data_IF_306253317313
#
_entry.id   IF_306253317313
#
_cell.length_a   1.000
_cell.length_b   1.000
_cell.length_c   1.000
_cell.angle_alpha   90.00
_cell.angle_beta   90.00
_cell.angle_gamma   90.00
#
_symmetry.space_group_name_H-M   'P 1'
#
loop_
_entity.id
_entity.type
_entity.pdbx_description
1 polymer ?
#
# COMPACT_ATOMS: atom_id res chain seq x y z
N UNK A 1 -11.15 2.30 -35.03
CA UNK A 1 -11.35 3.80 -35.08
C UNK A 1 -10.33 4.31 -36.71
N UNK A 2 -9.11 3.52 -36.67
CA UNK A 2 -8.47 3.28 -37.61
C UNK A 2 -9.06 2.81 -39.57
N UNK A 3 -9.91 1.71 -38.83
CA UNK A 3 -10.31 1.06 -39.82
C UNK A 3 -11.88 1.20 -40.27
N UNK A 4 -12.57 2.66 -40.05
CA UNK A 4 -13.52 3.06 -39.78
C UNK A 4 -13.27 4.38 -41.09
N UNK A 5 -11.43 4.56 -40.98
CA UNK A 5 -11.57 5.91 -41.29
C UNK A 5 -11.17 5.50 -42.98
N UNK A 6 -10.04 4.26 -42.71
CA UNK A 6 -9.70 3.31 -44.40
C UNK A 6 -11.19 3.21 -45.12
N UNK A 7 -12.47 3.05 -44.66
CA UNK A 7 -13.46 2.29 -45.44
C UNK A 7 -14.12 3.61 -45.83
N UNK A 8 -14.31 4.84 -45.19
CA UNK A 8 -15.16 5.68 -45.45
C UNK A 8 -14.14 6.82 -46.50
N UNK A 9 -12.78 6.77 -46.55
CA UNK A 9 -11.71 7.19 -48.16
C UNK A 9 -11.98 6.14 -48.75
N UNK A 10 -12.50 4.71 -48.92
CA UNK A 10 -12.20 3.98 -50.12
C UNK A 10 -13.98 4.12 -50.29
N UNK A 11 -14.57 4.91 -49.98
CA UNK A 11 -15.87 4.91 -50.48
C UNK A 11 -16.13 5.98 -51.32
N UNK A 12 -15.32 7.12 -50.77
CA UNK A 12 -15.46 8.73 -50.99
C UNK A 12 -14.54 8.85 -52.62
N UNK A 13 -13.96 7.43 -53.39
CA UNK A 13 -12.63 7.36 -53.99
C UNK A 13 -13.66 6.98 -55.21
N UNK A 14 -14.50 5.86 -55.29
CA UNK A 14 -15.29 4.91 -56.26
C UNK A 14 -16.32 5.36 -56.76
N UNK A 15 -16.69 6.01 -56.64
CA UNK A 15 -18.10 7.07 -56.93
C UNK A 15 -18.54 7.87 -57.29
N UNK A 16 -18.76 8.04 -58.98
CA UNK A 16 -18.88 9.60 -59.70
C UNK A 16 -18.12 10.40 -59.67
N UNK A 17 -17.91 11.22 -61.14
CA UNK A 17 -17.84 12.13 -61.37
C UNK A 17 -17.59 13.70 -59.96
N UNK A 18 -16.50 14.11 -59.37
CA UNK A 18 -16.57 15.07 -59.04
C UNK A 18 -15.60 16.08 -59.43
N UNK A 19 -15.86 17.00 -59.45
CA UNK A 19 -15.48 18.49 -59.76
C UNK A 19 -14.65 18.80 -58.42
N UNK A 20 -13.46 19.47 -58.86
CA UNK A 20 -12.78 19.88 -58.17
C UNK A 20 -13.06 20.84 -57.01
N UNK A 21 -13.64 21.99 -57.50
CA UNK A 21 -14.07 22.73 -56.23
C UNK A 21 -14.95 22.25 -55.04
N UNK A 22 -15.75 21.26 -55.58
CA UNK A 22 -16.62 20.60 -54.25
C UNK A 22 -15.87 19.49 -53.10
N UNK A 23 -14.50 19.66 -53.79
CA UNK A 23 -13.72 18.89 -52.50
C UNK A 23 -13.06 19.63 -51.76
N UNK A 24 -12.60 20.94 -52.22
CA UNK A 24 -12.17 22.31 -51.33
C UNK A 24 -12.92 22.60 -50.24
N UNK A 25 -14.07 22.72 -51.12
CA UNK A 25 -15.18 23.22 -49.96
C UNK A 25 -15.39 22.15 -48.95
N UNK A 26 -15.61 20.88 -48.90
CA UNK A 26 -15.63 19.84 -48.38
C UNK A 26 -14.56 20.03 -47.03
N UNK A 27 -13.29 20.19 -47.70
CA UNK A 27 -12.51 19.71 -47.21
C UNK A 27 -12.00 21.23 -46.25
N UNK A 28 -12.04 21.90 -46.55
CA UNK A 28 -12.41 23.41 -46.01
C UNK A 28 -13.29 23.15 -44.61
N UNK A 29 -14.93 22.88 -44.99
CA UNK A 29 -15.22 22.31 -44.07
C UNK A 29 -15.32 21.61 -43.02
N UNK A 30 -14.77 20.41 -43.30
CA UNK A 30 -14.45 19.63 -42.29
C UNK A 30 -12.96 20.00 -41.33
N UNK A 31 -12.02 20.38 -42.27
CA UNK A 31 -10.98 21.40 -41.73
C UNK A 31 -11.43 22.22 -40.23
N UNK A 32 -12.42 23.13 -40.87
CA UNK A 32 -13.17 24.48 -39.61
C UNK A 32 -14.17 23.20 -38.45
N UNK A 33 -14.48 21.87 -38.91
CA UNK A 33 -15.00 21.61 -38.10
C UNK A 33 -13.81 20.71 -37.34
N UNK A 34 -12.99 20.27 -37.75
CA UNK A 34 -12.14 19.77 -36.79
C UNK A 34 -11.00 20.73 -36.31
N UNK A 35 -11.18 22.19 -36.62
CA UNK A 35 -10.35 23.16 -35.66
C UNK A 35 -11.57 23.14 -34.53
N UNK A 36 -12.73 23.10 -34.83
CA UNK A 36 -13.29 23.29 -33.73
C UNK A 36 -14.28 22.61 -33.11
N UNK A 37 -14.16 21.23 -33.37
CA UNK A 37 -14.24 20.14 -32.00
C UNK A 37 -13.06 20.19 -31.12
N UNK A 38 -13.05 20.43 -30.32
CA UNK A 38 -12.58 19.89 -28.93
C UNK A 38 -12.48 18.63 -28.55
N UNK A 39 -11.49 17.96 -28.90
CA UNK A 39 -11.61 16.27 -28.47
C UNK A 39 -12.11 16.14 -27.28
N UNK A 40 -11.99 16.72 -26.45
CA UNK A 40 -12.34 16.96 -25.01
C UNK A 40 -13.90 16.67 -24.95
N UNK A 41 -14.59 17.51 -25.49
CA UNK A 41 -16.15 17.71 -25.91
C UNK A 41 -16.63 16.41 -26.14
N UNK A 42 -16.44 15.33 -26.69
CA UNK A 42 -16.77 14.28 -27.07
C UNK A 42 -16.36 12.74 -26.04
N UNK A 43 -15.22 12.85 -25.44
CA UNK A 43 -14.89 12.26 -24.72
C UNK A 43 -15.70 11.85 -23.49
N UNK A 44 -16.36 10.54 -23.38
CA UNK A 44 -17.61 10.16 -22.49
C UNK A 44 -16.48 9.67 -20.79
N UNK A 45 -16.73 9.22 -20.13
CA UNK A 45 -16.13 9.29 -18.64
C UNK A 45 -15.79 7.56 -18.88
N UNK A 46 -16.04 6.99 -20.02
CA UNK A 46 -15.56 5.62 -19.74
C UNK A 46 -14.47 6.08 -20.53
N UNK A 47 -14.35 6.55 -21.63
CA UNK A 47 -13.12 7.15 -22.55
C UNK A 47 -11.85 7.51 -22.18
N UNK A 48 -12.39 8.65 -20.72
CA UNK A 48 -11.39 9.16 -20.04
C UNK A 48 -10.72 8.07 -18.87
N UNK A 49 -11.24 7.52 -18.48
CA UNK A 49 -10.47 6.18 -17.60
C UNK A 49 -9.44 5.78 -18.34
N UNK A 50 -10.04 5.14 -19.48
CA UNK A 50 -9.20 4.06 -20.51
C UNK A 50 -7.70 5.09 -20.76
N UNK A 51 -7.87 6.60 -21.39
CA UNK A 51 -6.97 7.49 -21.61
C UNK A 51 -6.69 7.60 -20.21
N UNK A 52 -6.84 7.69 -19.06
CA UNK A 52 -5.83 7.26 -18.11
C UNK A 52 -5.22 6.12 -17.88
N UNK A 53 -5.63 4.94 -18.32
CA UNK A 53 -5.12 3.72 -17.97
C UNK A 53 -3.92 3.31 -19.13
N UNK A 54 -4.14 4.23 -19.99
CA UNK A 54 -3.14 4.05 -21.45
C UNK A 54 -1.82 5.08 -20.66
N UNK A 55 -1.49 6.13 -20.25
CA UNK A 55 -1.19 6.85 -19.32
C UNK A 55 -0.18 6.75 -18.53
N UNK A 56 -0.76 5.10 -17.90
CA UNK A 56 0.23 4.40 -16.61
C UNK A 56 -0.71 5.28 -15.31
N UNK A 57 -1.59 5.45 -15.36
CA UNK A 57 -2.35 6.01 -13.96
C UNK A 57 -3.44 5.39 -13.83
N UNK A 58 -3.20 4.21 -12.75
CA UNK A 58 -4.17 3.59 -12.18
C UNK A 58 -5.20 3.85 -11.09
N UNK A 59 -5.13 5.36 -10.84
CA UNK A 59 -6.01 5.81 -10.28
C UNK A 59 -6.59 7.52 -10.30
N UNK A 60 -7.49 7.44 -9.83
CA UNK A 60 -8.47 8.60 -10.14
C UNK A 60 -9.61 9.01 -8.53
N UNK A 61 -9.45 10.00 -8.33
CA UNK A 61 -10.61 11.01 -7.36
C UNK A 61 -11.87 11.42 -8.29
N UNK A 62 -12.58 11.41 -7.34
CA UNK A 62 -13.79 12.40 -7.88
C UNK A 62 -13.49 13.33 -8.39
N UNK A 63 -12.84 14.52 -7.68
CA UNK A 63 -12.50 15.57 -8.25
C UNK A 63 -11.98 15.59 -9.22
N UNK A 64 -10.99 14.69 -9.49
CA UNK A 64 -10.37 14.77 -11.52
C UNK A 64 -11.17 14.15 -12.40
N UNK A 65 -12.30 13.76 -11.67
CA UNK A 65 -13.37 13.34 -12.81
C UNK A 65 -14.51 14.95 -12.75
N UNK A 66 -14.82 15.41 -12.10
CA UNK A 66 -15.55 16.64 -11.99
C UNK A 66 -14.88 17.77 -12.76
N UNK A 67 -13.16 17.95 -12.28
CA UNK A 67 -12.87 18.64 -13.62
C UNK A 67 -12.80 18.09 -14.72
N UNK A 68 -12.18 17.29 -15.07
CA UNK A 68 -12.79 16.81 -16.21
C UNK A 68 -13.62 16.91 -17.28
N UNK A 69 -14.93 16.72 -16.52
CA UNK A 69 -16.66 17.24 -17.09
C UNK A 69 -16.91 18.24 -16.19
N UNK A 70 -16.52 19.33 -16.21
CA UNK A 70 -16.96 20.74 -15.47
C UNK A 70 -18.90 20.34 -15.38
N UNK A 71 -18.78 20.68 -17.26
CA UNK A 71 -20.54 20.84 -17.54
C UNK A 71 -21.23 20.07 -17.21
N UNK A 72 -20.60 18.79 -16.76
CA UNK A 72 -21.73 18.01 -16.56
C UNK A 72 -22.34 17.72 -14.75
N UNK A 73 -23.45 17.64 -14.29
CA UNK A 73 -24.09 17.43 -13.47
C UNK A 73 -23.81 16.23 -12.83
N UNK A 74 -23.39 16.54 -10.92
CA UNK A 74 -22.67 15.91 -9.95
C UNK A 74 -23.26 14.31 -10.13
N UNK A 75 -24.69 14.57 -10.36
CA UNK A 75 -25.69 12.72 -10.48
C UNK A 75 -24.88 12.53 -11.38
N UNK A 76 -25.06 12.87 -12.59
CA UNK A 76 -24.92 12.35 -14.02
C UNK A 76 -23.57 11.34 -13.94
N UNK A 77 -22.02 12.03 -13.01
CA UNK A 77 -20.67 11.84 -12.92
C UNK A 77 -21.00 10.72 -11.45
N UNK A 78 -22.00 10.87 -10.75
CA UNK A 78 -21.88 9.94 -10.07
C UNK A 78 -22.86 8.35 -10.35
N UNK A 79 -23.74 8.60 -11.08
CA UNK A 79 -23.97 7.18 -12.09
C UNK A 79 -23.65 6.80 -12.87
N UNK A 80 -22.52 7.38 -13.19
CA UNK A 80 -21.89 6.83 -14.41
C UNK A 80 -20.78 6.02 -13.74
N UNK A 81 -19.70 6.96 -12.84
CA UNK A 81 -19.19 6.39 -12.23
C UNK A 81 -19.44 4.63 -11.51
N UNK A 82 -20.97 4.59 -11.09
CA UNK A 82 -21.35 3.30 -10.47
C UNK A 82 -21.63 2.47 -11.36
N UNK A 83 -21.62 2.56 -12.03
CA UNK A 83 -21.81 1.82 -13.84
C UNK A 83 -20.72 1.38 -13.90
N UNK A 84 -19.26 1.93 -14.09
CA UNK A 84 -17.98 1.59 -14.05
C UNK A 84 -17.54 0.49 -12.87
N UNK A 85 -18.17 0.63 -11.76
CA UNK A 85 -17.82 -0.26 -10.90
C UNK A 85 -18.62 -1.67 -10.90
N UNK A 86 -19.94 -1.30 -11.07
CA UNK A 86 -20.28 -2.50 -11.30
C UNK A 86 -19.83 -3.17 -12.29
N UNK A 87 -19.50 -3.31 -13.53
CA UNK A 87 -18.89 -3.37 -14.29
C UNK A 87 -17.39 -3.61 -14.39
N UNK A 88 -16.94 -3.79 -13.06
CA UNK A 88 -15.33 -4.54 -12.73
C UNK A 88 -14.49 -3.48 -13.25
N UNK A 89 -15.14 -2.23 -13.59
CA UNK A 89 -14.06 -2.01 -14.44
C UNK A 89 -13.17 -0.40 -13.77
N UNK A 90 -13.52 0.04 -12.70
CA UNK A 90 -12.86 0.58 -11.29
C UNK A 90 -13.60 0.25 -10.11
N UNK A 91 -12.55 0.06 -9.04
CA UNK A 91 -12.83 -0.62 -7.96
C UNK A 91 -12.69 0.79 -7.41
N UNK A 92 -14.07 1.13 -6.00
CA UNK A 92 -14.34 2.09 -5.10
C UNK A 92 -13.28 1.50 -4.01
N UNK A 93 -11.63 2.06 -3.39
CA UNK A 93 -11.65 1.66 -2.31
C UNK A 93 -11.31 2.29 -1.35
N UNK A 94 -11.97 3.73 -1.48
CA UNK A 94 -12.06 5.16 -0.81
C UNK A 94 -13.15 5.67 -0.96
N UNK A 95 -13.68 6.71 -0.35
CA UNK A 95 -14.65 7.44 -0.14
C UNK A 95 -14.34 8.40 -1.34
N UNK A 96 -14.57 8.42 -2.48
CA UNK A 96 -14.56 9.73 -3.73
C UNK A 96 -13.36 8.90 -4.60
N UNK A 97 -12.38 7.72 -3.72
CA UNK A 97 -11.24 7.13 -4.70
C UNK A 97 -11.37 5.92 -5.12
N UNK A 98 -10.93 5.87 -6.29
CA UNK A 98 -11.38 5.01 -7.20
C UNK A 98 -9.85 4.16 -7.89
N UNK A 99 -10.22 3.13 -8.15
CA UNK A 99 -8.68 2.13 -8.80
C UNK A 99 -9.21 1.61 -10.12
N UNK A 100 -8.28 1.99 -11.15
CA UNK A 100 -9.13 1.08 -12.61
C UNK A 100 -8.43 -0.01 -11.94
N UNK A 101 -9.16 -1.34 -12.41
CA UNK A 101 -8.72 -3.02 -12.41
C UNK A 101 -8.17 -2.91 -13.47
N UNK A 102 -6.86 -3.60 -13.83
CA UNK A 102 -6.07 -4.28 -14.91
C UNK A 102 -6.86 -5.08 -15.22
N UNK A 103 -6.67 -5.33 -16.21
CA UNK A 103 -7.46 -6.64 -17.27
C UNK A 103 -7.12 -8.06 -16.39
N UNK A 104 -6.05 -7.83 -16.06
CA UNK A 104 -5.57 -9.54 -15.29
C UNK A 104 -6.21 -9.60 -13.79
N UNK A 105 -6.81 -8.74 -13.06
CA UNK A 105 -7.61 -8.49 -11.83
C UNK A 105 -9.12 -8.62 -12.22
N UNK A 106 -9.62 -8.22 -13.39
CA UNK A 106 -11.24 -8.01 -13.72
C UNK A 106 -11.85 -9.30 -13.31
N UNK A 107 -11.43 -10.56 -13.87
CA UNK A 107 -11.69 -12.19 -12.99
C UNK A 107 -11.96 -11.98 -11.95
N UNK A 108 -11.25 -11.88 -11.16
CA UNK A 108 -10.63 -11.54 -9.63
C UNK A 108 -11.67 -10.71 -9.07
N UNK A 109 -11.72 -9.82 -9.34
CA UNK A 109 -12.95 -8.55 -9.03
C UNK A 109 -11.54 -7.63 -8.00
N UNK A 110 -10.54 -7.86 -7.59
CA UNK A 110 -9.80 -7.23 -6.42
C UNK A 110 -8.96 -7.04 -6.69
N UNK A 111 -8.17 -6.05 -6.79
CA UNK A 111 -6.73 -5.08 -7.12
C UNK A 111 -5.45 -5.13 -5.84
N UNK A 112 -4.73 -5.34 -6.24
CA UNK A 112 -3.88 -5.71 -5.02
C UNK A 112 -3.67 -4.15 -4.55
N UNK A 113 -3.50 -4.08 -3.30
CA UNK A 113 -2.94 -2.63 -2.60
C UNK A 113 -1.63 -2.16 -3.44
N UNK A 114 -0.66 -2.59 -4.15
CA UNK A 114 0.08 -2.35 -4.39
C UNK A 114 0.67 -1.49 -5.55
N UNK A 115 -0.92 -1.39 -5.89
CA UNK A 115 -1.37 -0.57 -7.52
C UNK A 115 -2.05 0.49 -7.01
N UNK A 116 -2.33 0.93 -5.99
CA UNK A 116 -2.69 1.99 -5.22
C UNK A 116 -2.98 2.49 -3.67
N UNK A 117 -2.25 1.69 -3.01
CA UNK A 117 -1.89 2.20 -1.72
C UNK A 117 -0.98 3.36 -1.75
N UNK A 118 -0.16 4.16 -2.60
CA UNK A 118 0.36 5.41 -2.64
C UNK A 118 -0.31 6.21 -2.77
N UNK A 119 -1.23 6.01 -4.28
CA UNK A 119 -2.05 7.16 -4.25
C UNK A 119 -3.17 7.63 -3.50
N UNK A 120 -3.71 6.66 -2.59
CA UNK A 120 -4.42 6.37 -1.95
C UNK A 120 -4.68 7.37 -0.67
N UNK A 121 -3.14 7.27 -0.49
CA UNK A 121 -2.18 8.05 1.03
C UNK A 121 -2.01 9.38 0.62
N UNK A 122 -1.94 9.82 -0.61
CA UNK A 122 -1.86 10.81 -0.95
C UNK A 122 -3.29 11.68 -1.13
N UNK A 123 -3.63 10.91 -1.99
CA UNK A 123 -5.33 11.05 -1.79
C UNK A 123 -5.74 11.50 -0.60
N UNK A 124 -5.83 10.79 0.45
CA UNK A 124 -5.83 11.27 2.01
C UNK A 124 -4.91 12.48 2.43
N UNK A 125 -3.87 12.62 2.52
CA UNK A 125 -2.85 13.69 2.65
C UNK A 125 -2.38 13.74 3.78
N UNK A 126 -1.83 12.03 4.23
CA UNK A 126 -1.10 11.44 5.17
C UNK A 126 -0.21 10.36 4.79
N UNK A 127 0.88 10.41 5.94
CA UNK A 127 1.97 9.37 5.91
C UNK A 127 1.60 8.31 5.71
N UNK A 128 2.34 7.36 5.39
CA UNK A 128 2.33 5.67 5.62
C UNK A 128 3.35 5.00 5.31
N UNK A 129 3.61 3.85 5.45
CA UNK A 129 4.14 2.46 5.34
C UNK A 129 3.68 1.44 4.84
N UNK A 130 4.07 0.43 4.09
CA UNK A 130 3.53 -1.11 4.60
C UNK A 130 4.76 -1.76 5.44
N UNK A 131 4.01 -2.37 7.05
CA UNK A 131 4.84 -2.25 7.80
C UNK A 131 4.88 -4.10 8.29
N UNK A 132 4.73 -4.31 9.06
CA UNK A 132 4.51 -5.83 9.80
C UNK A 132 5.18 -7.04 8.89
N UNK A 133 4.26 -8.23 9.07
CA UNK A 133 4.43 -9.02 8.17
C UNK A 133 4.69 -9.08 6.45
N UNK A 134 3.57 -7.87 6.27
CA UNK A 134 3.97 -7.42 4.95
C UNK A 134 5.48 -7.01 4.68
N UNK A 135 6.00 -5.96 5.12
CA UNK A 135 7.24 -5.68 5.28
C UNK A 135 7.99 -6.58 5.56
N UNK A 136 8.23 -7.84 6.36
CA UNK A 136 8.96 -8.89 6.25
C UNK A 136 8.76 -9.70 4.94
N UNK A 137 8.15 -9.96 4.55
CA UNK A 137 7.92 -10.35 3.04
C UNK A 137 8.34 -9.73 2.17
N UNK A 138 8.55 -8.59 2.00
CA UNK A 138 9.54 -7.91 1.26
C UNK A 138 10.97 -8.28 1.97
N UNK A 139 11.32 -8.45 3.27
CA UNK A 139 12.92 -8.59 2.71
C UNK A 139 12.95 -10.21 3.10
N UNK A 140 12.09 -10.51 2.74
CA UNK A 140 12.32 -12.56 2.45
C UNK A 140 11.97 -12.99 3.70
N UNK A 141 12.11 -12.29 4.98
CA UNK A 141 11.61 -12.78 6.19
C UNK A 141 10.40 -13.44 6.29
N UNK A 142 9.90 -14.14 5.63
CA UNK A 142 8.61 -15.06 5.69
C UNK A 142 7.76 -15.87 4.83
N UNK A 143 7.66 -16.92 5.16
CA UNK A 143 7.47 -18.14 3.60
C UNK A 143 6.14 -17.72 3.56
N UNK A 144 5.51 -17.23 4.12
CA UNK A 144 3.84 -16.99 4.41
C UNK A 144 3.73 -15.35 3.69
N UNK A 145 2.91 -14.85 3.10
CA UNK A 145 2.43 -14.11 2.35
C UNK A 145 1.15 -13.76 3.30
N UNK A 146 1.44 -12.44 4.42
CA UNK A 146 -0.40 -12.19 4.81
C UNK A 146 -1.36 -11.49 3.56
N UNK A 147 -2.59 -12.30 4.31
CA UNK A 147 -3.87 -12.18 3.44
C UNK A 147 -4.13 -10.69 3.11
N UNK A 148 -3.79 -10.02 4.19
CA UNK A 148 -4.49 -8.43 3.93
C UNK A 148 -2.72 -7.90 3.93
N UNK A 149 -2.69 -6.57 3.19
CA UNK A 149 -1.42 -5.60 3.21
C UNK A 149 -1.80 -4.76 4.89
N UNK A 150 -0.28 -4.85 5.27
CA UNK A 150 -0.52 -4.22 6.44
C UNK A 150 0.27 -2.58 6.17
N UNK A 151 -0.27 -2.07 6.82
CA UNK A 151 -0.51 -0.67 6.35
C UNK A 151 -0.54 -0.10 7.56
N UNK A 152 0.99 0.56 8.24
CA UNK A 152 0.82 1.79 9.46
C UNK A 152 0.58 3.12 8.81
N UNK A 153 0.29 3.72 9.66
CA UNK A 153 -0.24 5.34 9.63
C UNK A 153 -0.51 6.27 10.83
N UNK A 154 -0.96 7.40 10.48
CA UNK A 154 -1.04 8.59 11.76
C UNK A 154 -2.55 8.61 11.79
N UNK A 155 -3.07 7.54 10.74
CA UNK A 155 -4.98 7.58 11.30
C UNK A 155 -5.26 6.87 12.03
N UNK A 156 -5.83 6.90 12.84
CA UNK A 156 -6.33 6.17 13.89
C UNK A 156 -7.23 5.30 13.53
N UNK A 157 -8.32 5.75 12.70
CA UNK A 157 -9.36 4.85 11.91
C UNK A 157 -9.47 5.63 10.65
N UNK A 158 -9.02 4.51 9.71
CA UNK A 158 -9.55 4.46 8.06
C UNK A 158 -10.93 3.81 7.93
N UNK A 159 -11.47 4.67 7.71
CA UNK A 159 -13.15 4.13 7.11
C UNK A 159 -12.70 3.22 5.16
N UNK A 160 -12.05 2.06 5.10
CA UNK A 160 -12.28 1.20 4.54
C UNK A 160 -13.41 1.09 3.48
N UNK A 161 -13.67 1.73 2.16
CA UNK A 161 -15.23 1.25 1.49
C UNK A 161 -14.44 -0.16 0.69
N UNK A 162 -15.61 -0.97 0.87
CA UNK A 162 -15.49 -2.52 0.48
C UNK A 162 -15.60 -3.35 1.04
N UNK A 163 -16.46 -4.67 1.54
CA UNK A 163 -16.48 -5.92 1.59
C UNK A 163 -15.10 -6.43 2.15
N UNK A 164 -14.32 -5.97 0.61
CA UNK A 164 -12.66 -7.36 0.36
C UNK A 164 -12.12 -6.34 0.21
N UNK A 165 -12.07 -5.52 1.11
CA UNK A 165 -10.59 -4.69 1.70
C UNK A 165 -9.54 -5.41 1.88
N UNK A 166 -8.24 -5.59 1.13
CA UNK A 166 -6.83 -6.39 1.31
C UNK A 166 -5.86 -5.16 1.92
N UNK A 167 -6.30 -4.27 2.49
CA UNK A 167 -5.67 -3.57 3.74
C UNK A 167 -5.96 -3.63 5.08
N UNK A 168 -4.83 -3.82 6.16
CA UNK A 168 -5.17 -3.83 7.02
C UNK A 168 -4.46 -2.71 7.93
N UNK A 169 -5.27 -1.89 8.42
CA UNK A 169 -4.80 -0.90 9.23
C UNK A 169 -4.23 -0.46 10.29
N UNK A 170 -2.92 -0.42 10.45
CA UNK A 170 -2.72 -0.57 11.72
C UNK A 170 -2.38 1.44 12.39
N UNK A 171 -2.45 1.92 13.21
CA UNK A 171 -2.39 3.12 14.07
C UNK A 171 -0.63 3.05 14.54
N UNK A 172 -0.02 4.02 13.98
CA UNK A 172 1.11 4.66 14.82
C UNK A 172 0.95 6.46 15.00
N UNK A 173 1.72 6.77 16.01
CA UNK A 173 1.72 8.25 16.47
C UNK A 173 2.14 8.74 15.75
N UNK A 174 3.22 7.98 15.30
CA UNK A 174 4.76 8.65 14.15
C UNK A 174 5.52 8.07 13.38
N UNK A 175 5.32 8.54 12.35
CA UNK A 175 5.81 7.57 11.03
C UNK A 175 7.70 7.88 11.09
N UNK A 176 8.78 6.99 11.60
CA UNK A 176 10.07 7.19 11.62
C UNK A 176 10.74 7.22 10.23
N UNK A 177 10.34 8.56 9.38
CA UNK A 177 10.86 8.43 7.79
C UNK A 177 11.73 7.99 7.34
N UNK A 178 13.33 8.30 8.43
CA UNK A 178 14.11 7.73 8.00
C UNK A 178 15.04 6.52 7.82
N UNK A 179 13.82 4.78 8.08
CA UNK A 179 13.73 4.08 8.53
C UNK A 179 12.58 3.57 7.31
N UNK A 180 12.09 4.04 6.75
CA UNK A 180 11.18 3.87 5.59
C UNK A 180 11.79 3.85 4.27
N UNK A 181 12.06 2.65 3.60
CA UNK A 181 11.90 2.46 2.19
C UNK A 181 11.03 2.82 1.50
N UNK A 182 11.46 2.98 -0.02
CA UNK A 182 10.92 2.69 -1.10
C UNK A 182 11.25 2.04 -2.36
N UNK A 183 10.32 1.37 -3.00
CA UNK A 183 10.58 0.09 -4.13
C UNK A 183 9.48 0.70 -5.40
N UNK A 184 10.25 0.89 -6.11
CA UNK A 184 9.28 1.26 -7.62
C UNK A 184 8.39 -0.36 -7.90
N UNK A 185 7.32 0.62 -7.75
CA UNK A 185 6.26 -0.93 -8.58
C UNK A 185 6.00 -0.88 -9.59
N UNK A 186 5.30 -1.78 -10.49
CA UNK A 186 4.39 -1.90 -11.76
C UNK A 186 4.08 -0.43 -11.98
N UNK A 187 3.40 -0.22 -11.00
CA UNK A 187 2.63 1.31 -10.98
C UNK A 187 2.57 2.10 -9.93
N UNK A 188 3.53 3.54 -9.76
CA UNK A 188 4.11 3.96 -8.90
C UNK A 188 4.97 3.66 -7.54
N UNK A 189 5.10 3.98 -6.87
CA UNK A 189 6.28 3.94 -5.46
C UNK A 189 5.53 3.32 -4.31
N UNK A 190 5.76 2.25 -3.58
CA UNK A 190 5.84 1.66 -2.91
C UNK A 190 6.44 1.92 -1.20
N UNK A 191 6.08 2.79 -0.10
CA UNK A 191 6.29 2.78 0.82
C UNK A 191 6.54 1.55 1.80
N UNK A 192 7.42 1.23 2.40
CA UNK A 192 7.59 -0.23 3.53
C UNK A 192 8.62 0.69 4.16
N UNK A 193 8.82 -0.24 5.58
CA UNK A 193 9.82 -0.21 6.73
C UNK A 193 10.90 -0.84 6.10
N UNK A 194 11.99 -0.50 6.58
CA UNK A 194 13.27 -1.23 6.74
C UNK A 194 13.07 -2.44 7.26
N UNK A 195 14.24 -2.71 7.70
CA UNK A 195 14.80 -4.13 8.01
C UNK A 195 14.54 -4.30 9.85
N UNK A 196 15.15 -2.67 10.41
CA UNK A 196 15.36 -2.55 12.07
C UNK A 196 13.96 -2.24 12.46
N UNK A 197 12.94 -1.11 11.65
CA UNK A 197 11.77 -0.44 12.06
C UNK A 197 10.75 -1.61 11.76
N UNK A 198 11.24 -2.92 10.77
CA UNK A 198 10.28 -4.18 10.89
C UNK A 198 10.00 -5.03 11.98
N UNK A 199 11.55 -5.25 12.43
CA UNK A 199 11.86 -5.99 13.93
C UNK A 199 11.49 -5.29 15.10
N UNK A 200 10.88 -3.83 15.19
CA UNK A 200 10.84 -3.13 16.26
C UNK A 200 9.24 -3.12 16.40
N UNK A 201 8.69 -2.86 14.83
CA UNK A 201 7.30 -3.03 14.63
C UNK A 201 6.66 -4.49 15.28
N UNK A 202 7.26 -5.41 14.33
CA UNK A 202 6.32 -7.02 14.94
C UNK A 202 6.42 -6.73 16.35
N UNK A 203 7.38 -6.82 16.98
CA UNK A 203 7.56 -6.45 18.40
C UNK A 203 6.67 -5.76 19.36
N UNK A 204 6.61 -4.48 18.98
CA UNK A 204 4.93 -3.20 19.70
C UNK A 204 4.08 -3.93 19.11
N UNK A 205 3.52 -4.54 17.94
CA UNK A 205 2.44 -5.29 17.07
C UNK A 205 2.46 -6.25 17.14
N UNK A 206 2.70 -7.35 17.99
CA UNK A 206 2.61 -8.72 17.99
C UNK A 206 1.27 -9.24 18.15
N UNK A 207 0.18 -8.51 19.05
CA UNK A 207 -1.49 -8.92 18.46
C UNK A 207 -1.52 -9.23 17.52
N UNK A 208 -1.30 -8.11 16.44
CA UNK A 208 -1.67 -7.89 15.40
C UNK A 208 -1.39 -8.87 14.14
N UNK A 209 -0.28 -9.55 14.65
CA UNK A 209 0.70 -10.54 13.52
C UNK A 209 0.45 -11.60 13.86
N UNK A 210 -0.62 -12.22 15.21
CA UNK A 210 -0.40 -13.45 15.68
C UNK A 210 0.69 -13.74 17.06
N UNK A 211 1.17 -12.81 17.47
CA UNK A 211 1.64 -13.04 18.58
C UNK A 211 2.99 -13.74 19.11
N UNK A 212 3.69 -13.19 19.77
CA UNK A 212 4.92 -13.50 19.54
C UNK A 212 5.50 -14.23 19.15
N UNK A 213 4.95 -15.94 19.14
CA UNK A 213 5.72 -17.20 18.33
C UNK A 213 5.59 -17.02 17.16
N UNK A 214 4.85 -15.93 16.43
CA UNK A 214 5.27 -15.74 14.94
C UNK A 214 6.02 -14.88 14.87
N UNK A 215 6.20 -13.98 16.05
CA UNK A 215 7.33 -12.98 15.98
C UNK A 215 8.36 -12.97 16.06
N UNK A 216 8.75 -14.99 17.07
CA UNK A 216 10.30 -15.39 16.92
C UNK A 216 10.45 -15.76 15.47
N UNK A 217 9.70 -16.70 14.99
CA UNK A 217 9.81 -17.09 13.82
C UNK A 217 10.42 -16.19 12.52
N UNK A 218 9.41 -14.70 12.65
CA UNK A 218 10.00 -14.11 11.56
C UNK A 218 10.96 -13.33 11.96
N UNK A 219 11.60 -12.90 13.14
CA UNK A 219 12.77 -12.59 13.17
C UNK A 219 14.01 -13.56 13.20
N UNK A 220 13.89 -14.75 13.25
CA UNK A 220 14.68 -15.79 13.14
C UNK A 220 15.29 -15.39 11.87
N UNK A 221 14.72 -14.97 10.88
CA UNK A 221 15.09 -14.44 9.69
C UNK A 221 15.39 -13.15 9.05
N UNK A 222 14.66 -12.07 9.64
CA UNK A 222 14.59 -10.86 9.48
C UNK A 222 16.15 -10.14 9.93
N UNK A 223 16.37 -10.76 11.33
CA UNK A 223 17.57 -10.41 12.03
C UNK A 223 19.14 -10.18 11.66
N UNK A 224 18.78 -11.18 10.50
CA UNK A 224 20.16 -11.23 9.54
C UNK A 224 20.47 -9.64 8.88
N UNK A 225 19.20 -9.15 8.50
CA UNK A 225 19.21 -7.95 7.51
C UNK A 225 19.17 -6.53 8.50
N UNK A 226 19.32 -7.06 9.69
CA UNK A 226 18.57 -5.55 10.56
C UNK A 226 20.11 -5.28 10.84
N UNK A 227 20.59 -3.80 10.75
CA UNK A 227 21.75 -2.98 10.84
C UNK A 227 21.40 -2.82 12.75
N UNK A 228 21.97 -3.31 13.50
CA UNK A 228 22.01 -3.24 15.40
C UNK A 228 22.71 -1.62 15.14
N UNK A 229 23.28 -1.00 14.68
CA UNK A 229 24.12 0.19 14.77
C UNK A 229 23.04 1.55 14.68
N UNK A 230 21.83 1.29 14.00
CA UNK A 230 20.99 2.41 13.49
C UNK A 230 19.71 1.93 14.43
N UNK A 231 19.62 1.15 15.65
CA UNK A 231 18.45 0.65 16.43
C UNK A 231 18.20 1.82 17.36
N UNK A 232 18.63 2.46 18.31
CA UNK A 232 19.14 3.36 18.72
C UNK A 232 18.32 4.86 18.17
N UNK A 233 18.46 4.85 16.91
CA UNK A 233 17.69 6.15 16.06
C UNK A 233 15.99 5.66 16.34
N UNK A 234 15.92 4.86 16.36
CA UNK A 234 14.25 4.29 16.42
C UNK A 234 13.84 4.63 18.29
N UNK A 235 14.46 4.41 19.46
CA UNK A 235 14.01 4.63 20.30
C UNK A 235 13.17 5.80 20.63
N UNK A 236 13.13 6.86 19.85
CA UNK A 236 11.97 7.56 20.16
C UNK A 236 10.52 7.54 19.72
N UNK A 237 10.69 6.50 18.70
CA UNK A 237 9.79 5.86 18.01
C UNK A 237 8.90 4.71 18.59
N UNK A 238 9.73 3.99 19.44
CA UNK A 238 9.29 3.04 20.51
C UNK A 238 8.82 2.89 21.40
N UNK A 239 8.62 1.73 22.41
CA UNK A 239 8.42 2.41 23.77
C UNK A 239 9.54 1.33 24.41
N UNK A 240 10.36 1.72 25.63
CA UNK A 240 11.46 0.94 26.74
C UNK A 240 11.04 -0.80 26.42
N UNK A 241 9.42 -0.83 26.86
CA UNK A 241 8.88 -2.47 26.94
C UNK A 241 9.59 -3.21 25.69
N UNK A 242 9.00 -2.37 24.53
CA UNK A 242 9.16 -3.13 23.44
C UNK A 242 10.67 -3.55 23.35
N UNK A 243 11.78 -2.88 23.26
CA UNK A 243 12.94 -2.91 23.08
C UNK A 243 13.39 -3.94 24.22
N UNK A 244 12.79 -4.20 25.50
CA UNK A 244 13.18 -5.02 26.59
C UNK A 244 12.37 -6.52 26.07
N UNK A 245 11.42 -6.57 25.51
CA UNK A 245 10.69 -7.81 24.76
C UNK A 245 11.82 -8.26 23.40
N UNK A 246 11.97 -7.42 22.40
CA UNK A 246 12.82 -7.55 21.57
C UNK A 246 14.27 -8.25 22.06
N UNK A 247 14.71 -7.53 22.84
CA UNK A 247 15.63 -7.93 23.42
C UNK A 247 16.26 -9.45 23.95
N UNK A 248 14.82 -9.29 25.06
CA UNK A 248 14.42 -11.02 25.51
C UNK A 248 14.67 -12.28 24.13
N UNK A 249 13.75 -11.78 23.42
CA UNK A 249 13.57 -12.54 21.62
C UNK A 249 15.08 -12.77 21.63
N UNK A 250 15.41 -11.76 21.00
CA UNK A 250 16.74 -11.96 20.68
C UNK A 250 17.73 -13.13 21.28
N UNK A 251 17.88 -13.02 22.63
CA UNK A 251 19.12 -13.70 23.84
C UNK A 251 18.27 -14.88 24.14
N UNK A 252 16.98 -14.84 24.70
CA UNK A 252 16.64 -16.26 25.80
C UNK A 252 16.03 -17.35 24.36
N UNK A 253 15.16 -16.60 23.45
CA UNK A 253 14.69 -17.83 22.17
C UNK A 253 15.47 -18.01 21.09
N UNK A 254 16.27 -17.03 20.60
CA UNK A 254 17.13 -16.93 19.10
C UNK A 254 17.98 -17.12 19.34
N UNK A 255 19.05 -17.30 20.53
CA UNK A 255 20.32 -17.12 20.50
C UNK A 255 21.06 -16.56 19.89
N UNK A 256 20.41 -15.14 19.37
CA UNK A 256 21.17 -14.46 18.84
C UNK A 256 22.19 -13.11 19.80
N UNK A 257 23.06 -13.83 20.59
CA UNK A 257 23.80 -13.35 21.60
C UNK A 257 24.41 -11.42 21.13
N UNK A 258 24.90 -11.57 20.30
CA UNK A 258 26.19 -10.32 19.47
C UNK A 258 24.88 -9.47 19.32
N UNK A 259 23.60 -9.51 18.84
CA UNK A 259 22.52 -8.56 18.72
C UNK A 259 21.91 -8.21 19.24
N UNK A 260 21.97 -9.12 20.56
CA UNK A 260 21.19 -8.77 22.00
C UNK A 260 21.89 -7.58 22.78
N UNK A 261 23.31 -8.25 22.61
CA UNK A 261 24.33 -7.10 23.70
C UNK A 261 24.31 -6.22 23.18
N UNK A 262 24.08 -5.64 21.72
CA UNK A 262 24.27 -4.28 21.23
C UNK A 262 23.27 -3.56 21.47
N UNK A 263 21.78 -4.41 21.33
CA UNK A 263 20.29 -3.63 21.91
C UNK A 263 20.34 -3.31 23.50
N UNK A 264 21.19 -4.57 23.98
CA UNK A 264 21.13 -4.11 25.78
C UNK A 264 22.18 -2.76 26.34
N UNK A 265 23.32 -2.66 25.06
CA UNK A 265 23.98 -1.12 25.22
C UNK A 265 23.07 0.24 25.14
N UNK A 266 21.87 -0.03 24.04
CA UNK A 266 21.31 1.08 24.02
C UNK A 266 20.01 1.11 24.95
N UNK A 267 19.77 -0.17 25.68
CA UNK A 267 18.79 0.26 26.12
C UNK A 267 19.44 0.35 27.89
N UNK A 268 20.40 0.80 28.12
CA UNK A 268 21.10 1.03 29.03
C UNK A 268 20.90 2.74 29.34
N UNK A 269 21.37 2.95 28.08
CA UNK A 269 21.63 4.45 27.78
C UNK A 269 19.97 4.96 27.95
N UNK A 270 18.57 4.85 28.45
CA UNK A 270 17.21 4.78 28.84
C UNK A 270 17.22 5.07 30.30
N UNK A 271 18.19 4.20 31.09
CA UNK A 271 18.45 4.50 32.81
C UNK A 271 17.27 3.54 33.13
N UNK A 272 16.31 3.55 34.19
CA UNK A 272 16.15 2.28 34.94
C UNK A 272 14.99 1.61 34.02
N UNK A 273 14.31 0.46 34.12
CA UNK A 273 13.23 0.14 33.36
C UNK A 273 12.71 -1.14 34.26
N UNK A 274 11.13 -1.30 34.33
CA UNK A 274 10.13 -1.62 35.74
C UNK A 274 10.52 -3.58 34.31
N UNK A 275 9.89 -4.39 35.32
CA UNK A 275 10.01 -6.00 35.02
C UNK A 275 8.40 -5.72 34.47
N UNK A 276 8.02 -6.35 33.19
CA UNK A 276 7.24 -6.42 32.22
C UNK A 276 6.90 -7.96 31.98
N UNK A 277 5.89 -8.64 31.45
CA UNK A 277 5.12 -9.42 30.85
C UNK A 277 5.94 -9.50 29.38
N UNK A 278 6.12 -10.94 29.02
CA UNK A 278 6.42 -10.88 27.41
C UNK A 278 5.00 -10.69 27.07
N UNK A 279 4.04 -11.42 26.94
CA UNK A 279 2.32 -11.20 26.52
C UNK A 279 1.56 -10.80 27.78
N UNK A 280 1.08 -9.51 27.26
CA UNK A 280 0.15 -9.27 28.90
C UNK A 280 -1.29 -9.68 28.67
N UNK A 281 -1.54 -10.83 27.77
CA UNK A 281 -2.50 -11.33 27.38
C UNK A 281 -3.00 -12.36 28.98
N UNK A 282 -1.41 -13.10 29.10
CA UNK A 282 -1.43 -13.77 30.06
C UNK A 282 -1.09 -13.70 31.03
N UNK A 283 -1.00 -14.52 32.35
CA UNK A 283 -0.80 -14.61 33.61
C UNK A 283 0.71 -14.45 33.86
N UNK A 284 1.07 -13.98 34.85
CA UNK A 284 2.67 -13.93 35.24
C UNK A 284 2.83 -15.46 35.23
N UNK A 285 4.06 -15.68 35.19
CA UNK A 285 4.72 -17.14 35.86
C UNK A 285 5.59 -17.46 36.94
N UNK A 286 4.90 -17.80 38.03
CA UNK A 286 6.11 -17.91 39.42
C UNK A 286 7.57 -17.90 39.07
N UNK A 287 8.00 -19.31 38.34
CA UNK A 287 9.23 -19.70 38.16
C UNK A 287 9.82 -19.35 36.44
N UNK A 288 10.08 -18.20 36.65
CA UNK A 288 11.25 -17.76 34.93
C UNK A 288 12.29 -17.29 35.58
N UNK A 289 13.59 -17.79 34.75
CA UNK A 289 14.52 -17.65 35.04
C UNK A 289 15.02 -15.95 35.02
N UNK A 290 15.49 -14.80 35.85
CA UNK A 290 15.98 -14.32 35.63
C UNK A 290 16.51 -13.33 34.67
N UNK A 291 16.19 -12.99 33.87
CA UNK A 291 17.34 -12.06 32.58
C UNK A 291 17.79 -10.39 32.77
N UNK A 292 17.99 -9.95 32.53
CA UNK A 292 18.96 -8.60 32.24
C UNK A 292 17.64 -7.83 31.46
N UNK A 293 16.96 -8.69 30.78
CA UNK A 293 15.62 -7.24 30.12
C UNK A 293 14.56 -6.77 30.71
N UNK A 294 14.43 -7.70 32.15
CA UNK A 294 13.57 -7.62 33.49
C UNK A 294 11.67 -8.05 32.70
N UNK A 295 12.20 -9.50 31.63
CA UNK A 295 10.61 -9.97 30.97
C UNK A 295 10.89 -11.47 31.74
N UNK A 296 8.92 -11.60 32.41
CA UNK A 296 8.66 -12.38 32.46
C UNK A 296 8.13 -13.41 31.38
N UNK A 297 8.85 -14.49 30.85
CA UNK A 297 8.64 -15.06 29.89
C UNK A 297 7.72 -15.97 30.30
N UNK A 298 5.97 -15.27 30.42
CA UNK A 298 4.74 -16.13 30.44
C UNK A 298 4.48 -17.04 29.16
N UNK A 299 4.48 -16.84 28.19
CA UNK A 299 4.60 -17.99 27.65
C UNK A 299 5.55 -18.62 26.65
N UNK A 300 5.22 -19.79 26.49
CA UNK A 300 6.52 -21.26 25.30
C UNK A 300 6.65 -20.82 23.82
N UNK A 301 7.63 -20.23 23.61
CA UNK A 301 7.72 -20.37 21.78
C UNK A 301 8.49 -20.96 21.72
N UNK A 302 8.84 -21.29 20.82
CA UNK A 302 9.57 -22.85 19.78
C UNK A 302 9.69 -22.47 18.78
N UNK A 303 10.88 -22.23 18.08
CA UNK A 303 11.43 -21.58 16.30
C UNK A 303 11.43 -22.57 16.53
N UNK A 304 11.34 -23.24 15.61
CA UNK A 304 11.65 -24.42 14.63
C UNK A 304 13.26 -24.09 14.08
N UNK A 305 14.13 -25.28 14.13
CA UNK A 305 15.34 -25.16 13.61
C UNK A 305 15.24 -25.29 12.14
N UNK A 306 15.62 -24.05 11.46
CA UNK A 306 15.26 -23.85 9.92
C UNK A 306 16.62 -24.77 9.33
#
# INVERSE_FOLDING_TARGET
MLVRREVMMKNVLDGGCYTPQKNVYLFKKWSNIAKNVDFDDIMNIREWIHSREIRGKSTFSIADVKDAFAERPARSINTELSRQVSRGRVQSVYRGFYVIVPVQYQLKGVVPPVYYIDGLMDYVGKPYYVGLLSAAAMHGATHQRAMKTQVMTVLPRIKASGKNSLLDWNYRQEIPEAFVMKKNAEIGTLRYSGPELTAVDLVQFASHVGGYQRVATVLAELMDSVDMGKVDELLPFTTVATVQRLGYLLECVLSRQDQADALFQVLKMQGSWNSILLNNDQARREEVPANRWHVNGNIDIEVDDL
#
